data_IF_162675934719
#
_entry.id   IF_162675934719
#
_cell.length_a   1.000
_cell.length_b   1.000
_cell.length_c   1.000
_cell.angle_alpha   90.00
_cell.angle_beta   90.00
_cell.angle_gamma   90.00
#
_symmetry.space_group_name_H-M   'P 1'
#
loop_
_entity.id
_entity.type
_entity.pdbx_description
1 polymer ?
#
# COMPACT_ATOMS: atom_id res chain seq x y z
N UNK A 1 19.83 11.15 -1.68
CA UNK A 1 19.74 9.64 -2.05
C UNK A 1 18.58 9.04 -1.62
N UNK A 2 18.12 8.52 -2.94
CA UNK A 2 17.18 7.29 -3.05
C UNK A 2 16.79 6.45 -1.49
N UNK A 3 15.83 5.96 -1.02
CA UNK A 3 15.73 5.04 -0.50
C UNK A 3 15.22 3.55 -1.17
N UNK A 4 16.20 2.54 -0.91
CA UNK A 4 15.84 1.29 -1.63
C UNK A 4 15.74 0.50 -0.03
N UNK A 5 14.85 -0.38 -0.24
CA UNK A 5 14.25 -1.62 0.79
C UNK A 5 14.69 -2.99 -0.15
N UNK A 6 15.51 -3.61 0.05
CA UNK A 6 15.62 -4.98 -0.81
C UNK A 6 14.80 -6.43 0.05
N UNK A 7 14.02 -6.64 -0.03
CA UNK A 7 13.83 -8.57 0.31
C UNK A 7 14.05 -9.74 -0.71
N UNK A 8 13.70 -11.10 0.07
CA UNK A 8 13.90 -12.17 -1.14
C UNK A 8 13.28 -11.77 -2.33
N UNK A 9 12.05 -11.25 -2.80
CA UNK A 9 11.74 -11.34 -4.18
C UNK A 9 11.71 -10.07 -4.56
N UNK A 10 11.71 -8.88 -3.64
CA UNK A 10 11.18 -7.51 -4.36
C UNK A 10 12.66 -6.55 -3.49
N UNK A 11 12.62 -5.37 -4.69
CA UNK A 11 12.82 -4.05 -4.22
C UNK A 11 11.94 -3.23 -4.20
N UNK A 12 12.23 -2.45 -2.74
CA UNK A 12 11.06 -1.43 -2.86
C UNK A 12 11.85 -0.32 -2.77
N UNK A 13 11.52 0.74 -3.88
CA UNK A 13 12.35 1.93 -4.31
C UNK A 13 11.36 3.08 -4.39
N UNK A 14 11.44 4.29 -4.24
CA UNK A 14 10.41 5.78 -4.51
C UNK A 14 9.97 5.35 -6.20
N UNK A 15 8.87 5.84 -6.36
CA UNK A 15 8.10 5.56 -7.45
C UNK A 15 8.77 6.98 -8.62
N UNK A 16 8.52 7.45 -9.69
CA UNK A 16 8.73 8.21 -10.01
C UNK A 16 7.74 8.11 -11.57
N UNK A 17 7.50 9.17 -12.44
CA UNK A 17 6.54 9.55 -12.96
C UNK A 17 7.03 8.77 -14.67
N UNK A 18 8.22 8.43 -15.08
CA UNK A 18 8.43 7.27 -15.45
C UNK A 18 7.61 5.73 -15.29
N UNK A 19 7.14 5.41 -14.11
CA UNK A 19 6.52 4.16 -13.68
C UNK A 19 4.56 4.87 -14.16
N UNK A 20 4.70 5.39 -14.40
CA UNK A 20 3.39 5.57 -14.95
C UNK A 20 2.24 4.83 -16.25
N UNK A 21 2.63 3.87 -16.44
CA UNK A 21 2.10 2.48 -17.63
C UNK A 21 2.10 1.79 -16.71
N UNK A 22 3.28 1.30 -16.11
CA UNK A 22 3.45 -0.22 -14.95
C UNK A 22 2.33 0.28 -14.14
N UNK A 23 2.50 0.92 -13.37
CA UNK A 23 1.34 1.38 -12.49
C UNK A 23 -0.21 1.28 -13.21
N UNK A 24 -0.53 1.77 -13.56
CA UNK A 24 -1.82 2.09 -15.06
C UNK A 24 -2.25 0.54 -15.30
N UNK A 25 -1.42 -0.61 -14.77
CA UNK A 25 -1.89 -1.75 -14.54
C UNK A 25 -2.05 -2.34 -13.54
N UNK A 26 -2.30 -1.83 -12.42
CA UNK A 26 -3.15 -1.91 -10.99
C UNK A 26 -4.30 -0.42 -11.14
N UNK A 27 -3.48 0.34 -11.19
CA UNK A 27 -4.65 1.47 -10.69
C UNK A 27 -5.76 1.71 -11.58
N UNK A 28 -5.61 1.17 -12.86
CA UNK A 28 -7.01 0.72 -13.78
C UNK A 28 -7.72 -0.28 -13.86
N UNK A 29 -7.40 -0.86 -12.74
CA UNK A 29 -7.98 -2.56 -12.65
C UNK A 29 -8.65 -2.23 -11.40
N UNK A 30 -10.41 -2.15 -12.37
CA UNK A 30 -11.65 -1.97 -11.10
C UNK A 30 -11.24 -2.99 -10.27
N UNK A 31 -10.83 -4.29 -9.91
CA UNK A 31 -10.63 -5.24 -9.28
C UNK A 31 -9.79 -5.36 -7.85
N UNK A 32 -8.65 -4.24 -8.39
CA UNK A 32 -7.65 -3.45 -7.73
C UNK A 32 -8.19 -2.49 -6.49
N UNK A 33 -8.89 -1.81 -7.57
CA UNK A 33 -9.48 -0.60 -7.01
C UNK A 33 -10.94 -0.55 -6.02
N UNK A 34 -11.58 -1.59 -6.05
CA UNK A 34 -12.77 -2.39 -5.18
C UNK A 34 -12.73 -1.65 -3.93
N UNK A 35 -12.00 -1.87 -3.24
CA UNK A 35 -12.29 -1.17 -1.68
C UNK A 35 -10.65 0.02 -1.38
N UNK A 36 -10.20 0.56 -2.21
CA UNK A 36 -9.18 1.37 -2.16
C UNK A 36 -10.38 2.56 -2.04
N UNK A 37 -9.47 3.68 -1.43
CA UNK A 37 -10.23 4.95 -1.12
C UNK A 37 -10.08 6.18 -2.43
N UNK A 38 -9.15 5.79 -4.01
CA UNK A 38 -9.02 5.99 -4.96
C UNK A 38 -10.10 5.45 -5.87
N UNK A 39 -10.18 6.15 -6.87
CA UNK A 39 -11.36 5.39 -8.19
C UNK A 39 -10.51 5.11 -8.95
N UNK A 40 -10.99 3.94 -9.39
CA UNK A 40 -10.14 3.64 -11.15
C UNK A 40 -9.77 4.23 -11.81
N UNK A 41 -8.28 3.92 -11.99
CA UNK A 41 -7.98 4.97 -12.88
C UNK A 41 -8.19 5.39 -14.49
N UNK A 42 -8.46 6.29 -15.23
CA UNK A 42 -9.07 6.06 -16.67
C UNK A 42 -8.32 5.96 -18.09
N UNK A 43 -6.96 6.44 -17.43
CA UNK A 43 -6.16 7.11 -18.54
C UNK A 43 -4.51 6.48 -17.67
N UNK A 44 -3.46 6.51 -17.97
CA UNK A 44 -2.07 6.58 -17.92
C UNK A 44 -1.49 8.10 -17.18
N UNK A 45 -2.56 9.18 -18.38
CA UNK A 45 -2.38 10.70 -17.66
C UNK A 45 -2.96 10.74 -15.80
N UNK A 46 -4.06 9.91 -15.90
CA UNK A 46 -4.73 10.29 -14.33
C UNK A 46 -3.42 9.18 -13.05
N UNK A 47 -2.98 8.56 -13.43
CA UNK A 47 -1.80 7.83 -12.71
C UNK A 47 -0.48 8.66 -12.90
N UNK A 48 -0.53 9.24 -13.66
CA UNK A 48 0.70 10.42 -13.98
C UNK A 48 0.47 11.47 -12.90
N UNK A 49 -1.01 11.84 -12.77
CA UNK A 49 -1.28 13.05 -11.89
C UNK A 49 -0.85 12.54 -10.23
N UNK A 50 -1.65 11.22 -10.08
CA UNK A 50 -1.21 10.79 -9.40
C UNK A 50 0.30 10.42 -8.45
N UNK A 51 1.17 10.36 -9.20
CA UNK A 51 2.75 10.08 -9.08
C UNK A 51 3.25 11.40 -8.78
N UNK A 52 2.74 13.13 -9.79
CA UNK A 52 3.02 13.83 -9.19
C UNK A 52 2.58 14.74 -7.31
N UNK A 53 1.67 13.73 -7.07
CA UNK A 53 1.15 14.11 -6.45
C UNK A 53 1.77 13.90 -5.06
N UNK A 54 2.63 12.71 -4.78
CA UNK A 54 3.15 12.12 -3.69
C UNK A 54 4.45 12.96 -3.30
N UNK A 55 4.24 13.50 -2.08
CA UNK A 55 5.20 14.19 -1.42
C UNK A 55 6.49 13.70 -1.25
N UNK A 56 7.74 14.31 -0.79
CA UNK A 56 9.37 13.45 -0.77
C UNK A 56 9.17 13.62 0.36
N UNK A 57 8.17 13.87 1.05
CA UNK A 57 7.85 13.48 3.11
C UNK A 57 7.07 12.21 3.14
N UNK A 58 6.44 11.83 2.31
CA UNK A 58 5.98 10.40 2.48
C UNK A 58 6.85 9.15 2.14
N UNK A 59 6.27 8.26 2.77
CA UNK A 59 7.34 7.03 2.99
C UNK A 59 6.20 6.04 1.69
N UNK A 60 6.29 6.38 0.67
CA UNK A 60 5.58 5.66 -0.33
C UNK A 60 6.66 4.89 -1.63
N UNK A 61 6.29 3.51 -1.24
CA UNK A 61 7.19 2.61 -2.39
C UNK A 61 6.84 2.09 -3.78
N UNK A 62 7.05 1.90 -4.65
CA UNK A 62 7.00 0.74 -5.92
C UNK A 62 7.95 -0.26 -5.63
N UNK A 63 7.26 -1.57 -5.71
CA UNK A 63 7.83 -2.70 -5.58
C UNK A 63 7.92 -2.96 -6.73
N UNK A 64 8.94 -3.34 -7.03
CA UNK A 64 10.07 -4.10 -8.03
C UNK A 64 9.76 -5.57 -7.99
N UNK A 65 9.55 -6.51 -8.24
CA UNK A 65 10.07 -8.07 -8.25
C UNK A 65 11.35 -7.92 -8.91
N UNK A 66 11.92 -8.85 -8.44
CA UNK A 66 13.55 -9.08 -8.84
C UNK A 66 13.31 -10.05 -10.31
N UNK A 67 12.48 -11.27 -10.18
CA UNK A 67 12.86 -12.18 -11.13
C UNK A 67 12.51 -11.88 -12.57
N UNK A 68 11.91 -10.83 -12.75
CA UNK A 68 12.10 -10.13 -14.18
C UNK A 68 11.70 -8.58 -13.94
N UNK A 69 12.53 -7.95 -12.95
CA UNK A 69 12.21 -6.14 -12.92
C UNK A 69 11.17 -5.54 -13.19
N UNK A 70 9.78 -5.96 -13.12
CA UNK A 70 8.57 -5.83 -13.31
C UNK A 70 8.10 -4.78 -11.62
N UNK A 71 7.62 -3.62 -11.99
CA UNK A 71 6.76 -2.99 -10.74
C UNK A 71 5.41 -3.29 -10.70
N UNK A 72 5.26 -4.35 -9.96
CA UNK A 72 3.93 -5.23 -9.53
C UNK A 72 2.77 -4.40 -8.49
N UNK A 73 3.56 -3.43 -7.93
CA UNK A 73 2.52 -2.61 -7.09
C UNK A 73 3.25 -1.72 -6.20
N UNK A 74 2.67 -1.02 -5.17
CA UNK A 74 3.09 0.28 -4.36
C UNK A 74 2.28 -0.12 -2.87
N UNK A 75 2.82 0.51 -2.04
CA UNK A 75 2.51 0.90 -0.49
C UNK A 75 3.24 1.84 -0.13
N UNK A 76 2.84 1.88 0.91
CA UNK A 76 3.41 2.98 1.86
C UNK A 76 3.30 2.98 3.45
N UNK A 77 4.05 3.77 4.22
CA UNK A 77 3.85 3.27 5.72
C UNK A 77 3.91 4.78 6.25
N UNK A 78 3.33 5.68 7.30
CA UNK A 78 3.17 7.12 6.65
C UNK A 78 2.84 7.26 8.60
N UNK A 79 3.33 7.82 9.66
CA UNK A 79 2.51 8.71 10.62
C UNK A 79 1.62 9.82 10.81
N UNK A 80 0.53 8.96 11.57
CA UNK A 80 -0.61 10.35 11.62
C UNK A 80 -0.52 10.96 12.54
N UNK A 81 -1.45 11.81 12.89
CA UNK A 81 -1.93 13.17 13.44
C UNK A 81 -2.03 12.68 15.09
N UNK A 82 -2.12 10.95 15.23
CA UNK A 82 -2.42 10.61 16.62
C UNK A 82 -1.60 9.73 16.93
N UNK A 83 -0.57 9.93 16.39
CA UNK A 83 0.54 8.70 16.87
C UNK A 83 1.11 7.70 16.10
N UNK A 84 -0.13 6.59 15.29
CA UNK A 84 0.22 5.86 14.84
C UNK A 84 1.03 5.46 13.67
N UNK A 85 1.78 4.69 13.44
CA UNK A 85 1.77 4.66 11.88
C UNK A 85 0.85 3.53 11.18
N UNK A 86 0.55 4.05 10.41
CA UNK A 86 -0.72 3.49 8.90
C UNK A 86 -0.07 3.02 8.08
N UNK A 87 -0.08 1.67 7.51
CA UNK A 87 0.57 0.93 6.03
C UNK A 87 -0.50 0.64 5.49
N UNK A 88 -0.04 0.55 4.11
CA UNK A 88 -1.37 -0.14 3.01
C UNK A 88 -0.60 -0.32 2.06
N UNK A 89 -1.32 -0.71 1.07
CA UNK A 89 -0.55 -1.61 -0.60
C UNK A 89 -1.72 -1.74 -1.47
N UNK A 90 -1.14 -1.72 -2.54
CA UNK A 90 -1.41 -2.35 -3.89
C UNK A 90 -0.44 -3.22 -4.42
N UNK A 91 -1.49 -4.09 -5.14
CA UNK A 91 -0.91 -5.26 -5.93
C UNK A 91 -2.09 -5.26 -7.51
N UNK A 92 -0.75 -5.54 -8.14
CA UNK A 92 -1.29 -6.02 -9.99
C UNK A 92 -2.44 -7.53 -9.20
N UNK A 93 -3.23 -7.04 -9.88
CA UNK A 93 -4.10 -8.39 -9.55
C UNK A 93 -3.61 -10.04 -9.87
N UNK A 94 -2.77 -10.15 -10.79
CA UNK A 94 -1.87 -11.07 -11.68
C UNK A 94 -1.26 -11.94 -10.02
N UNK A 95 -1.17 -10.32 -9.66
CA UNK A 95 0.32 -10.87 -8.52
C UNK A 95 -0.36 -11.41 -7.05
N UNK A 96 -1.47 -11.33 -6.73
CA UNK A 96 -2.07 -11.93 -5.46
C UNK A 96 -2.12 -12.99 -5.45
N UNK A 97 -2.22 -13.32 -4.39
CA UNK A 97 -2.09 -15.07 -3.69
C UNK A 97 -0.73 -15.33 -3.40
N UNK A 98 0.37 -14.72 -3.48
CA UNK A 98 1.84 -15.21 -3.62
C UNK A 98 2.27 -14.57 -2.23
N UNK A 99 2.04 -14.12 -1.62
CA UNK A 99 2.67 -13.46 -0.31
C UNK A 99 3.37 -12.17 -0.51
N UNK A 100 3.30 -11.55 -1.83
CA UNK A 100 4.33 -10.05 -2.09
C UNK A 100 3.83 -9.10 -0.98
N UNK A 101 2.30 -8.64 -0.98
CA UNK A 101 1.66 -8.02 0.13
C UNK A 101 2.35 -7.84 1.01
N UNK A 102 2.55 -9.14 1.97
CA UNK A 102 2.95 -9.25 2.92
C UNK A 102 4.54 -9.00 3.19
N UNK A 103 5.23 -9.72 2.29
CA UNK A 103 6.58 -9.72 2.28
C UNK A 103 6.50 -7.64 2.31
N UNK A 104 6.24 -6.98 1.29
CA UNK A 104 6.39 -5.72 1.45
C UNK A 104 6.09 -5.31 2.59
N UNK A 105 4.70 -5.83 2.88
CA UNK A 105 4.48 -4.72 4.30
C UNK A 105 5.60 -4.76 5.36
N UNK A 106 5.79 -6.18 5.83
CA UNK A 106 7.12 -6.40 6.51
C UNK A 106 8.30 -5.70 6.22
N UNK A 107 8.28 -5.73 5.17
CA UNK A 107 9.78 -4.92 4.91
C UNK A 107 9.68 -3.51 4.97
N UNK A 108 8.34 -2.65 4.71
CA UNK A 108 8.13 -1.28 5.41
C UNK A 108 8.03 -0.87 6.61
N UNK A 109 7.81 -2.11 7.39
CA UNK A 109 7.27 -2.19 9.50
C UNK A 109 8.71 -2.21 9.74
N UNK A 110 9.84 -2.87 9.42
CA UNK A 110 10.81 -3.22 9.64
C UNK A 110 12.04 -2.13 9.54
N UNK A 111 11.76 -0.80 8.05
CA UNK A 111 12.36 0.60 8.17
C UNK A 111 12.12 0.93 8.55
N UNK A 112 10.59 1.03 9.18
CA UNK A 112 10.28 2.24 10.69
C UNK A 112 10.97 2.16 11.64
N UNK A 113 10.44 1.32 11.48
CA UNK A 113 10.88 0.87 13.02
C UNK A 113 12.68 0.43 13.26
N UNK A 114 13.48 0.24 12.12
CA UNK A 114 14.84 0.74 12.04
C UNK A 114 15.05 2.16 12.55
N UNK A 115 14.16 2.97 11.98
CA UNK A 115 14.30 4.53 12.27
C UNK A 115 14.23 5.14 13.50
N UNK A 116 12.94 4.45 13.70
CA UNK A 116 12.11 5.23 14.98
C UNK A 116 12.19 4.63 16.64
N UNK A 117 12.64 3.02 16.45
CA UNK A 117 12.31 2.47 17.33
C UNK A 117 10.72 2.03 17.53
N UNK A 118 10.41 1.63 18.82
CA UNK A 118 9.41 1.22 19.01
C UNK A 118 7.67 2.01 18.54
N UNK A 119 7.00 1.48 17.58
CA UNK A 119 6.42 2.53 16.94
C UNK A 119 4.99 1.74 17.17
N UNK A 120 3.88 2.36 17.37
CA UNK A 120 2.15 1.99 17.28
C UNK A 120 1.64 1.97 15.78
N UNK A 121 1.55 0.70 14.97
CA UNK A 121 1.25 0.18 14.01
C UNK A 121 -0.12 0.36 14.23
N UNK A 122 -1.11 0.40 12.58
CA UNK A 122 -2.21 0.82 12.65
C UNK A 122 -2.45 0.30 10.94
N UNK A 123 -3.43 -0.88 10.75
CA UNK A 123 -3.90 -0.71 9.14
C UNK A 123 -5.55 -1.07 9.28
N UNK A 124 -6.12 -0.86 8.14
CA UNK A 124 -7.51 -0.94 7.99
C UNK A 124 -7.94 -1.51 6.24
N UNK A 125 -8.44 -2.36 6.62
CA UNK A 125 -9.48 -2.61 5.31
C UNK A 125 -10.75 -2.86 5.30
N UNK A 126 -11.66 -3.01 4.23
CA UNK A 126 -12.66 -2.82 3.99
C UNK A 126 -13.23 -4.59 5.15
N UNK A 127 -14.05 -4.81 5.50
CA UNK A 127 -14.76 -5.88 5.79
C UNK A 127 -14.80 -7.42 5.32
N UNK A 128 -15.47 -6.61 4.03
CA UNK A 128 -15.35 -7.69 3.19
C UNK A 128 -13.94 -7.94 2.37
N UNK A 129 -12.38 -7.35 2.29
CA UNK A 129 -11.71 -7.74 2.12
C UNK A 129 -11.07 -8.56 2.92
N UNK A 130 -11.06 -9.77 2.59
CA UNK A 130 -10.89 -10.75 3.25
C UNK A 130 -9.04 -11.01 3.62
N UNK A 131 -8.65 -10.79 1.97
CA UNK A 131 -7.55 -11.33 1.86
C UNK A 131 -6.67 -9.77 2.21
N UNK A 132 -7.03 -8.99 2.50
CA UNK A 132 -6.26 -7.98 3.17
C UNK A 132 -5.98 -7.85 4.62
N UNK A 133 -7.38 -8.68 5.34
CA UNK A 133 -7.15 -8.93 6.40
C UNK A 133 -6.34 -9.85 7.11
N UNK A 134 -5.70 -10.76 6.10
CA UNK A 134 -4.92 -11.81 6.22
C UNK A 134 -3.46 -11.48 6.61
N UNK A 135 -3.11 -10.12 5.44
CA UNK A 135 -2.04 -9.65 5.22
C UNK A 135 -1.99 -8.96 6.39
N UNK A 136 -2.59 -8.21 7.02
CA UNK A 136 -2.68 -7.89 7.88
C UNK A 136 -1.89 -7.94 9.67
N UNK A 137 -3.08 -9.56 9.60
CA UNK A 137 -2.62 -10.11 10.64
C UNK A 137 -1.30 -11.18 10.91
N UNK A 138 -0.92 -11.38 9.51
CA UNK A 138 0.65 -11.89 9.52
C UNK A 138 1.29 -10.63 9.44
N UNK A 139 1.02 -9.89 9.68
CA UNK A 139 2.15 -8.55 9.74
C UNK A 139 2.08 -8.68 11.54
N UNK A 140 1.42 -9.09 12.13
CA UNK A 140 1.57 -9.12 13.93
C UNK A 140 0.67 -8.13 13.83
N UNK A 141 -0.53 -7.64 13.54
CA UNK A 141 -1.37 -6.69 13.58
C UNK A 141 -2.61 -7.57 14.27
N UNK A 142 -3.48 -6.88 15.43
CA UNK A 142 -4.81 -7.77 15.81
C UNK A 142 -5.58 -6.65 15.60
N UNK A 143 -6.96 -7.45 15.54
CA UNK A 143 -8.28 -6.78 15.31
C UNK A 143 -8.95 -5.92 16.60
N UNK A 144 -8.77 -4.80 16.60
CA UNK A 144 -8.99 -3.92 17.73
C UNK A 144 -11.18 -3.68 17.88
N UNK A 145 -11.12 -2.96 16.34
CA UNK A 145 -12.49 -2.35 16.37
C UNK A 145 -12.62 -1.91 14.62
N UNK A 146 -14.48 -1.68 14.87
CA UNK A 146 -14.89 -1.55 13.43
C UNK A 146 -14.46 -0.03 13.02
N UNK A 147 -15.03 0.02 11.94
CA UNK A 147 -14.81 1.33 11.76
C UNK A 147 -15.17 2.18 10.09
N UNK A 148 -15.01 3.29 9.63
CA UNK A 148 -16.07 3.46 8.15
C UNK A 148 -14.60 4.24 7.73
N UNK A 149 -14.50 4.48 6.45
CA UNK A 149 -13.33 4.65 5.58
C UNK A 149 -14.66 5.05 4.14
N UNK A 150 -14.06 6.63 3.54
CA UNK A 150 -14.49 6.76 2.65
C UNK A 150 -13.14 6.97 1.21
N UNK A 151 -14.03 7.05 -0.03
CA UNK A 151 -13.25 7.05 -0.82
C UNK A 151 -13.16 8.79 -0.92
N UNK A 152 -11.81 8.89 -1.88
CA UNK A 152 -11.86 10.87 -1.85
C UNK A 152 -13.18 11.29 -3.00
N UNK A 153 -13.52 11.30 -3.47
CA UNK A 153 -14.39 11.31 -4.60
C UNK A 153 -16.13 11.33 -3.81
N UNK A 154 -15.87 10.91 -2.16
CA UNK A 154 -17.37 10.48 -1.34
C UNK A 154 -18.27 9.50 -2.16
N UNK A 155 -18.23 8.86 -2.95
CA UNK A 155 -19.13 8.13 -3.98
C UNK A 155 -19.28 7.00 -2.61
N UNK A 156 -18.35 6.41 -2.43
CA UNK A 156 -17.97 4.74 -2.03
C UNK A 156 -18.16 4.85 -0.34
N UNK A 157 -18.81 4.51 0.45
CA UNK A 157 -18.02 4.18 2.45
C UNK A 157 -18.43 3.17 2.12
N UNK A 158 -17.34 2.76 3.06
CA UNK A 158 -16.41 0.93 3.35
C UNK A 158 -17.18 1.12 4.82
N UNK A 159 -17.19 -0.07 5.61
CA UNK A 159 -17.38 -0.58 6.82
C UNK A 159 -15.68 -1.20 6.96
N UNK A 160 -14.75 -0.75 8.07
CA UNK A 160 -14.00 -1.58 7.67
C UNK A 160 -13.80 -1.98 9.14
N UNK A 161 -12.48 -2.81 9.06
CA UNK A 161 -12.01 -3.46 10.43
C UNK A 161 -10.93 -2.86 10.73
N UNK A 162 -10.36 -2.30 11.98
CA UNK A 162 -9.14 -1.47 12.69
C UNK A 162 -8.32 -2.59 13.47
N UNK A 163 -6.81 -2.67 12.66
CA UNK A 163 -5.93 -3.14 13.12
C UNK A 163 -4.96 -2.62 14.24
N UNK A 164 -4.24 -2.76 15.34
CA UNK A 164 -3.29 -2.52 15.75
C UNK A 164 -2.25 -3.30 16.26
N UNK A 165 -0.98 -2.65 16.46
CA UNK A 165 -0.05 -3.32 17.21
C UNK A 165 0.41 -2.20 18.04
#
# INVERSE_FOLDING_TARGET
MSLTITTDRLILRPLTLDDAEAAFEWTGDERVARYMIYSTHESVETTKEWLMSIKPSENIFGFVRKSDNKLIGSGGINLKEDGFWEFGYNLRYDCWGQGYATEASKAMIEYVRGKYGDIRLRSECAVENTASAHVIEKCGLVFKRYGEYKSYDGIKTFKAKIFEL
#
